data_IF_600672149321
#
_entry.id   IF_600672149321
#
_cell.length_a   1.000
_cell.length_b   1.000
_cell.length_c   1.000
_cell.angle_alpha   90.00
_cell.angle_beta   90.00
_cell.angle_gamma   90.00
#
_symmetry.space_group_name_H-M   'P 1'
#
loop_
_entity.id
_entity.type
_entity.pdbx_description
1 polymer ?
#
# COMPACT_ATOMS: atom_id res chain seq x y z
N UNK A 1 0.53 -1.60 4.10
CA UNK A 1 0.51 -2.89 3.16
C UNK A 1 0.93 -4.17 3.47
N UNK A 2 1.90 -4.02 3.42
CA UNK A 2 2.93 -5.22 3.92
C UNK A 2 2.56 -5.86 2.26
N UNK A 3 2.85 -5.56 1.17
CA UNK A 3 2.96 -5.59 0.23
C UNK A 3 4.54 -6.39 -0.25
N UNK A 4 4.88 -6.88 -1.49
CA UNK A 4 6.12 -7.49 -1.77
C UNK A 4 7.17 -6.64 -1.52
N UNK A 5 7.46 -5.73 -1.80
CA UNK A 5 8.51 -4.68 -1.72
C UNK A 5 8.41 -3.81 0.35
N UNK A 6 7.73 -4.41 0.95
CA UNK A 6 7.30 -3.25 2.21
C UNK A 6 8.27 -3.54 2.81
N UNK A 7 9.11 -4.57 3.35
CA UNK A 7 9.81 -5.61 4.03
C UNK A 7 11.20 -4.68 4.56
N UNK A 8 11.62 -3.75 3.00
CA UNK A 8 12.40 -2.58 3.00
C UNK A 8 12.62 -1.48 3.83
N UNK A 9 11.79 -0.91 3.89
CA UNK A 9 11.36 0.07 4.88
C UNK A 9 10.87 -0.09 6.30
N UNK A 10 10.07 -1.14 6.52
CA UNK A 10 9.84 -1.80 7.40
C UNK A 10 10.94 -2.11 8.24
N UNK A 11 12.07 -2.84 8.01
CA UNK A 11 13.14 -2.76 8.37
C UNK A 11 14.33 -1.93 8.61
N UNK A 12 14.02 -0.89 7.70
CA UNK A 12 14.80 0.31 7.84
C UNK A 12 14.08 0.96 9.74
N UNK A 13 13.24 1.50 9.37
CA UNK A 13 12.08 1.52 10.50
C UNK A 13 12.68 0.60 12.22
N UNK A 14 12.55 -0.45 11.74
CA UNK A 14 12.63 -1.54 13.03
C UNK A 14 14.30 -1.54 13.60
N UNK A 15 15.03 -1.08 12.84
CA UNK A 15 16.76 -0.79 12.84
C UNK A 15 17.44 0.34 13.22
N UNK A 16 16.16 1.74 13.49
CA UNK A 16 16.09 2.97 14.05
C UNK A 16 15.59 2.84 15.19
N UNK A 17 13.89 2.68 14.93
CA UNK A 17 13.16 3.17 16.21
C UNK A 17 12.16 2.00 15.98
N UNK A 18 12.19 0.56 16.75
CA UNK A 18 10.97 0.37 16.67
C UNK A 18 9.60 0.30 17.46
N UNK A 19 9.29 1.16 18.04
CA UNK A 19 8.19 2.13 18.60
C UNK A 19 7.82 2.96 17.88
N UNK A 20 7.98 2.94 16.52
CA UNK A 20 7.23 3.86 15.68
C UNK A 20 6.06 3.52 14.91
N UNK A 21 5.14 4.48 15.06
CA UNK A 21 3.66 3.46 14.95
C UNK A 21 4.04 2.94 13.47
N UNK A 22 3.26 1.70 12.99
CA UNK A 22 3.28 0.57 11.98
C UNK A 22 1.95 0.77 12.03
N UNK A 23 0.85 1.89 10.40
CA UNK A 23 -0.21 1.34 10.34
C UNK A 23 -0.37 0.42 9.44
N UNK A 24 -0.76 -1.06 9.57
CA UNK A 24 -1.72 -1.63 8.88
C UNK A 24 -3.17 -1.75 8.91
N UNK A 25 -3.92 -1.28 7.57
CA UNK A 25 -4.78 -1.33 6.77
C UNK A 25 -5.06 -2.60 5.84
N UNK A 26 -6.45 -3.55 7.51
CA UNK A 26 -6.77 -4.65 6.86
C UNK A 26 -8.01 -3.99 6.23
N UNK A 27 -8.34 -4.42 4.84
CA UNK A 27 -9.14 -4.00 4.14
C UNK A 27 -10.66 -5.08 4.07
N UNK A 28 -10.27 -6.19 4.91
CA UNK A 28 -11.13 -7.44 4.99
C UNK A 28 -11.17 -7.84 3.56
N UNK A 29 -10.38 -7.86 2.93
CA UNK A 29 -10.30 -8.09 1.25
C UNK A 29 -8.45 -8.58 1.14
N UNK A 30 -7.56 -8.54 2.02
CA UNK A 30 -6.20 -8.45 1.77
C UNK A 30 -6.15 -10.63 1.23
N UNK A 31 -5.00 -10.99 0.90
CA UNK A 31 -4.53 -12.47 0.61
C UNK A 31 -4.33 -12.96 2.22
N UNK A 32 -5.08 -14.01 2.46
CA UNK A 32 -4.63 -14.62 3.95
C UNK A 32 -3.24 -14.78 4.25
N UNK A 33 -2.51 -14.94 2.74
CA UNK A 33 -0.78 -14.95 3.06
C UNK A 33 -0.24 -13.69 3.40
N UNK A 34 -0.90 -12.62 3.03
CA UNK A 34 -0.73 -11.27 3.64
C UNK A 34 -0.83 -10.47 5.00
N UNK A 35 -2.26 -11.65 5.42
CA UNK A 35 -2.56 -11.38 6.52
C UNK A 35 -1.27 -11.80 8.01
N UNK A 36 -1.09 -13.55 7.17
CA UNK A 36 0.33 -13.83 8.12
C UNK A 36 1.60 -13.57 8.25
N UNK A 37 1.79 -12.74 7.02
CA UNK A 37 3.37 -12.29 6.82
C UNK A 37 3.72 -11.11 7.41
N UNK A 38 2.29 -10.29 7.40
CA UNK A 38 2.07 -9.05 8.42
C UNK A 38 2.39 -9.35 10.03
N UNK A 39 1.88 -10.41 10.22
CA UNK A 39 2.16 -11.07 11.85
C UNK A 39 3.64 -11.28 12.08
N UNK A 40 3.91 -12.52 11.14
CA UNK A 40 5.36 -13.09 10.90
C UNK A 40 6.34 -11.93 11.05
N UNK A 41 5.88 -11.37 9.54
CA UNK A 41 7.64 -9.77 9.58
C UNK A 41 7.36 -8.70 10.55
N UNK A 42 6.18 -8.48 11.52
CA UNK A 42 6.22 -7.54 12.66
C UNK A 42 6.81 -8.66 13.94
N UNK A 43 7.03 -9.36 14.21
CA UNK A 43 7.12 -10.31 15.16
C UNK A 43 9.37 -10.21 14.85
N UNK A 44 9.72 -10.66 13.75
CA UNK A 44 10.83 -10.84 12.88
C UNK A 44 11.61 -9.55 13.38
N UNK A 45 10.72 -8.33 12.91
CA UNK A 45 11.41 -7.46 12.80
C UNK A 45 11.08 -6.97 14.38
N UNK A 46 10.65 -7.09 15.52
CA UNK A 46 10.61 -6.34 16.79
C UNK A 46 9.61 -5.43 16.93
N UNK A 47 8.53 -5.30 16.15
CA UNK A 47 7.72 -3.57 16.08
C UNK A 47 6.86 -3.57 17.07
N UNK A 48 6.60 -2.81 17.89
CA UNK A 48 6.10 -2.70 19.41
C UNK A 48 4.95 -1.88 19.00
N UNK A 49 4.67 -1.11 18.07
CA UNK A 49 3.15 -0.37 17.65
C UNK A 49 2.99 -0.58 16.32
N UNK A 50 2.82 -1.74 16.17
CA UNK A 50 1.63 -1.89 14.74
C UNK A 50 -0.21 -2.41 15.05
N UNK A 51 -0.12 -1.03 14.38
CA UNK A 51 -2.03 -0.12 14.98
C UNK A 51 -2.75 -1.14 13.21
N UNK A 52 -3.55 -2.19 13.80
CA UNK A 52 -4.41 -2.83 12.96
C UNK A 52 -5.84 -1.87 12.43
N UNK A 53 -5.88 -1.86 11.59
CA UNK A 53 -6.88 -0.43 11.08
C UNK A 53 -7.55 -1.27 10.33
N UNK A 54 -9.41 -1.59 10.32
CA UNK A 54 -10.37 -2.15 9.78
C UNK A 54 -10.92 -0.89 9.49
N UNK A 55 -12.13 -1.20 8.09
CA UNK A 55 -12.93 0.32 7.80
C UNK A 55 -14.47 0.13 8.85
N UNK A 56 -14.88 1.06 9.24
CA UNK A 56 -16.16 1.04 10.19
C UNK A 56 -17.00 -0.34 9.73
N UNK A 57 -17.72 -0.54 10.77
CA UNK A 57 -18.62 -2.03 10.45
C UNK A 57 -19.46 -0.86 10.22
N UNK A 58 -20.25 -0.05 11.02
CA UNK A 58 -21.65 0.49 10.35
C UNK A 58 -21.42 0.59 8.74
N UNK A 59 -20.68 1.87 8.17
CA UNK A 59 -20.45 2.04 7.38
C UNK A 59 -20.10 0.73 5.73
N UNK A 60 -19.71 -0.49 6.48
CA UNK A 60 -19.73 -1.51 5.28
C UNK A 60 -21.23 -2.11 5.25
N UNK A 61 -21.54 -2.24 6.31
CA UNK A 61 -23.12 -2.84 6.80
C UNK A 61 -24.38 -1.56 5.67
N UNK A 62 -24.10 -0.23 6.02
CA UNK A 62 -24.42 0.46 4.71
C UNK A 62 -24.46 0.72 3.49
N UNK A 63 -23.37 0.71 3.19
CA UNK A 63 -22.07 0.78 1.78
C UNK A 63 -22.02 -0.42 1.25
N UNK A 64 -21.84 -1.27 1.75
CA UNK A 64 -21.21 -2.92 1.15
C UNK A 64 -21.93 -3.68 1.69
N UNK A 65 -22.99 -4.49 2.17
CA UNK A 65 -23.41 -4.97 2.85
C UNK A 65 -23.00 -6.35 2.04
N UNK A 66 -22.97 -6.83 0.85
CA UNK A 66 -22.61 -8.19 0.08
C UNK A 66 -21.08 -8.13 -0.02
N UNK A 67 -20.41 -7.47 0.27
CA UNK A 67 -18.96 -6.95 0.13
C UNK A 67 -18.58 -6.78 -1.08
N UNK A 68 -19.79 -6.81 -2.59
CA UNK A 68 -19.32 -6.87 -3.43
C UNK A 68 -18.93 -5.39 -4.49
N UNK A 69 -19.04 -4.32 -3.70
CA UNK A 69 -18.62 -3.06 -3.85
C UNK A 69 -16.86 -2.78 -4.99
N UNK A 70 -16.71 -3.85 -4.84
CA UNK A 70 -15.24 -4.58 -5.44
C UNK A 70 -15.55 -3.97 -6.85
N UNK A 71 -16.41 -4.94 -7.33
CA UNK A 71 -17.15 -5.28 -8.75
C UNK A 71 -17.77 -4.33 -9.24
N UNK A 72 -18.35 -3.52 -8.88
CA UNK A 72 -19.28 -2.00 -9.40
C UNK A 72 -18.62 -1.35 -9.11
N UNK A 73 -17.80 -0.58 -8.27
CA UNK A 73 -17.15 0.28 -8.06
C UNK A 73 -16.19 0.46 -7.54
N UNK A 74 -15.11 -0.05 -7.79
CA UNK A 74 -13.66 -0.19 -7.08
C UNK A 74 -13.14 1.12 -6.59
N UNK A 75 -13.31 2.12 -7.02
CA UNK A 75 -12.90 3.88 -6.06
C UNK A 75 -13.92 3.53 -5.12
N UNK A 76 -15.00 3.47 -5.05
CA UNK A 76 -16.09 3.48 -3.90
C UNK A 76 -15.70 2.82 -2.69
N UNK A 77 -15.29 1.07 -3.28
CA UNK A 77 -14.94 0.56 -2.44
C UNK A 77 -13.41 0.90 -1.82
N UNK A 78 -12.15 1.24 -2.65
CA UNK A 78 -11.21 1.61 -2.06
C UNK A 78 -11.31 3.03 -1.04
N UNK A 79 -12.30 3.67 -1.21
CA UNK A 79 -12.20 4.95 -0.23
C UNK A 79 -13.28 4.42 0.56
N UNK A 80 -13.93 3.89 1.12
CA UNK A 80 -14.74 3.02 2.06
C UNK A 80 -13.91 2.01 3.08
N UNK A 81 -13.13 1.09 2.47
CA UNK A 81 -12.10 0.35 2.71
C UNK A 81 -10.73 0.71 3.19
N UNK A 82 -10.36 1.53 2.33
CA UNK A 82 -8.97 1.94 2.80
C UNK A 82 -8.88 4.20 3.30
N UNK A 83 -9.06 4.53 1.99
CA UNK A 83 -9.15 6.30 2.24
C UNK A 83 -9.62 6.61 3.33
N UNK A 84 -11.31 6.35 3.84
CA UNK A 84 -11.54 6.71 5.00
C UNK A 84 -10.78 6.31 6.22
N UNK A 85 -10.78 5.02 6.48
CA UNK A 85 -10.20 4.63 7.98
C UNK A 85 -8.30 5.14 8.10
N UNK A 86 -8.00 4.81 7.03
CA UNK A 86 -6.38 5.35 7.19
C UNK A 86 -6.34 7.01 7.24
N UNK A 87 -7.42 7.57 7.29
CA UNK A 87 -7.45 8.77 6.91
C UNK A 87 -7.55 9.34 9.00
N UNK A 88 -8.56 8.75 9.09
CA UNK A 88 -8.84 8.24 10.93
C UNK A 88 -7.74 7.83 11.64
N UNK A 89 -6.94 7.15 10.91
CA UNK A 89 -5.99 6.56 11.85
C UNK A 89 -4.78 7.39 11.77
N UNK A 90 -4.78 8.49 10.74
CA UNK A 90 -3.61 9.40 10.96
C UNK A 90 -3.70 10.79 11.05
N UNK A 91 -5.16 10.86 11.50
CA UNK A 91 -5.70 11.89 12.49
C UNK A 91 -4.49 12.65 13.90
N UNK A 92 -3.77 11.41 14.47
CA UNK A 92 -3.40 12.61 15.42
C UNK A 92 -1.87 12.69 15.33
N UNK A 93 -1.76 12.53 13.87
CA UNK A 93 0.06 12.67 13.18
C UNK A 93 0.33 13.92 12.15
N UNK A 94 1.27 14.52 12.64
CA UNK A 94 1.61 15.32 11.85
C UNK A 94 2.53 15.01 10.26
N UNK A 95 3.00 13.61 10.52
CA UNK A 95 3.95 13.58 9.39
C UNK A 95 3.55 11.84 9.30
N UNK A 96 4.07 11.01 8.03
CA UNK A 96 3.52 9.95 7.73
C UNK A 96 4.75 9.36 6.40
N UNK A 97 5.06 8.39 6.92
CA UNK A 97 5.96 7.37 5.77
C UNK A 97 5.48 6.86 5.05
N UNK A 98 5.72 7.14 3.37
CA UNK A 98 4.89 5.67 2.34
C UNK A 98 6.66 5.46 1.83
N UNK A 99 6.23 4.11 1.23
CA UNK A 99 7.14 3.06 0.84
C UNK A 99 6.90 3.33 -0.97
N UNK A 100 6.26 4.39 -1.63
CA UNK A 100 6.20 4.55 -2.81
C UNK A 100 7.44 4.95 -3.80
N UNK A 101 7.94 4.75 -4.65
CA UNK A 101 8.69 3.96 -5.69
C UNK A 101 8.92 5.09 -7.21
N UNK A 102 9.20 6.10 -7.46
CA UNK A 102 9.11 6.44 -8.72
C UNK A 102 9.49 5.61 -9.95
N UNK A 103 10.00 4.47 -9.96
CA UNK A 103 9.90 3.13 -10.88
C UNK A 103 8.54 2.47 -10.87
N UNK A 104 7.71 2.55 -9.89
CA UNK A 104 6.33 1.72 -9.90
C UNK A 104 5.51 2.38 -10.94
N UNK A 105 5.88 3.57 -11.72
CA UNK A 105 5.23 4.02 -12.47
C UNK A 105 3.84 5.03 -12.65
N UNK A 106 3.20 5.54 -13.88
CA UNK A 106 1.76 6.37 -13.77
C UNK A 106 2.25 7.63 -12.93
N UNK A 107 1.40 7.73 -12.20
CA UNK A 107 1.58 9.12 -11.59
C UNK A 107 2.78 9.15 -10.29
N UNK A 108 3.62 7.92 -10.00
CA UNK A 108 4.28 8.15 -9.06
C UNK A 108 6.10 8.22 -9.76
N UNK A 109 6.11 8.95 -11.20
CA UNK A 109 7.25 8.93 -11.98
C UNK A 109 7.43 10.48 -11.23
N UNK A 110 6.52 11.43 -10.79
CA UNK A 110 6.98 12.67 -10.68
C UNK A 110 7.39 13.15 -8.81
N UNK A 111 7.13 11.97 -8.31
CA UNK A 111 7.14 12.16 -6.76
C UNK A 111 8.44 12.02 -6.01
N UNK A 112 7.78 13.53 -5.17
CA UNK A 112 9.34 14.02 -4.26
C UNK A 112 9.12 13.57 -3.22
N UNK A 113 10.53 13.52 -2.52
CA UNK A 113 11.05 12.88 -1.16
C UNK A 113 10.11 13.48 -0.18
N UNK A 114 9.50 14.79 -0.29
CA UNK A 114 8.43 15.12 0.67
C UNK A 114 7.38 15.96 -0.17
N UNK A 115 6.05 15.37 0.62
CA UNK A 115 4.39 15.71 -0.17
C UNK A 115 3.60 15.94 0.66
N UNK A 116 3.11 17.22 0.64
CA UNK A 116 1.68 17.79 1.64
C UNK A 116 0.40 16.63 1.19
N UNK A 117 -0.28 15.90 2.03
CA UNK A 117 -1.20 15.77 1.88
C UNK A 117 -2.39 16.56 1.83
N UNK A 118 -3.59 15.99 1.71
CA UNK A 118 -5.15 16.73 1.81
C UNK A 118 -5.69 17.80 2.78
N UNK A 119 -4.98 17.03 4.13
CA UNK A 119 -4.80 17.61 5.28
C UNK A 119 -3.89 18.12 6.17
N UNK A 120 -2.99 18.58 4.96
CA UNK A 120 -1.62 19.49 5.50
C UNK A 120 -0.35 18.51 6.31
N UNK A 121 -0.81 17.43 5.73
CA UNK A 121 -0.02 16.20 6.96
C UNK A 121 1.35 15.90 5.93
N UNK A 122 2.90 16.50 6.67
CA UNK A 122 3.90 15.77 5.45
C UNK A 122 4.03 14.34 5.50
N UNK A 123 3.82 13.72 3.95
CA UNK A 123 3.94 12.68 3.59
C UNK A 123 5.10 12.61 3.13
N UNK A 124 6.29 10.88 3.45
CA UNK A 124 7.65 11.35 3.47
C UNK A 124 7.59 9.74 2.58
N UNK A 125 8.62 9.96 1.50
CA UNK A 125 8.33 9.24 0.20
C UNK A 125 10.39 8.56 0.61
N UNK A 126 10.90 8.17 1.42
CA UNK A 126 12.52 7.80 1.81
C UNK A 126 12.73 6.76 0.28
N UNK A 127 12.27 6.08 -0.06
CA UNK A 127 12.73 5.22 -1.52
C UNK A 127 12.14 5.87 -2.74
N UNK A 128 11.62 6.83 -2.70
CA UNK A 128 11.52 7.57 -4.05
C UNK A 128 11.94 7.46 -4.88
N UNK A 129 13.53 7.69 -4.55
CA UNK A 129 14.42 7.58 -5.77
C UNK A 129 15.15 6.03 -6.09
N UNK A 130 14.74 5.36 -4.95
CA UNK A 130 15.60 3.53 -5.33
C UNK A 130 15.12 3.67 -6.84
N UNK A 131 15.84 2.52 -7.17
CA UNK A 131 15.63 1.20 -8.47
C UNK A 131 14.98 0.27 -7.89
N UNK A 132 14.55 -0.55 -8.98
CA UNK A 132 14.41 -1.98 -8.72
C UNK A 132 15.35 -2.79 -7.92
N UNK A 133 16.53 -2.73 -8.60
CA UNK A 133 17.50 -3.05 -8.03
C UNK A 133 18.39 -2.90 -6.49
N UNK A 134 18.22 -1.50 -6.00
CA UNK A 134 18.32 -1.27 -4.59
C UNK A 134 17.30 -1.81 -3.65
N UNK A 135 15.68 -2.20 -4.26
CA UNK A 135 15.01 -2.59 -3.35
C UNK A 135 15.76 -4.23 -3.17
N UNK A 136 15.27 -4.95 -4.44
CA UNK A 136 16.46 -6.14 -4.27
C UNK A 136 17.69 -6.28 -3.19
N UNK A 137 18.58 -5.52 -3.78
CA UNK A 137 20.16 -5.71 -3.43
C UNK A 137 19.44 -5.40 -1.52
N UNK A 138 18.96 -4.25 -0.85
CA UNK A 138 18.44 -4.21 0.19
C UNK A 138 17.61 -5.34 0.80
N UNK A 139 17.14 -6.01 0.54
CA UNK A 139 16.56 -7.14 0.79
C UNK A 139 17.35 -8.62 1.05
N UNK A 140 18.31 -8.30 -0.43
CA UNK A 140 18.88 -9.54 -0.27
C UNK A 140 20.25 -9.44 0.97
N UNK A 141 20.95 -8.44 0.88
CA UNK A 141 21.74 -8.03 1.68
C UNK A 141 21.57 -8.18 3.30
N UNK A 142 20.30 -7.76 3.82
CA UNK A 142 19.79 -7.72 5.16
C UNK A 142 18.91 -9.43 5.01
N UNK A 143 19.12 -10.25 4.31
CA UNK A 143 18.18 -11.52 4.48
C UNK A 143 16.94 -11.52 4.40
N UNK A 144 16.34 -10.43 4.53
CA UNK A 144 15.03 -10.16 4.52
C UNK A 144 13.64 -11.01 4.17
N UNK A 145 12.74 -11.68 4.69
CA UNK A 145 11.60 -12.23 3.79
C UNK A 145 11.20 -12.10 3.01
N UNK A 146 11.17 -12.72 2.07
CA UNK A 146 10.31 -12.04 0.55
C UNK A 146 8.56 -12.56 1.10
N UNK A 147 7.70 -11.29 0.59
CA UNK A 147 6.24 -11.68 0.83
C UNK A 147 6.80 -12.84 -0.31
N UNK A 148 4.88 -13.98 0.32
CA UNK A 148 5.28 -15.81 -0.31
C UNK A 148 4.75 -15.36 -1.39
N UNK A 149 3.83 -14.51 -1.89
CA UNK A 149 2.62 -14.50 -3.02
C UNK A 149 3.97 -14.24 -3.85
N UNK A 150 5.02 -13.21 -3.70
CA UNK A 150 6.05 -12.89 -4.82
C UNK A 150 6.50 -14.25 -5.92
N UNK A 151 6.68 -14.92 -5.02
CA UNK A 151 7.32 -16.60 -5.64
C UNK A 151 5.82 -17.28 -6.45
N UNK A 152 5.01 -16.93 -6.08
CA UNK A 152 3.85 -17.32 -7.10
C UNK A 152 3.38 -16.29 -7.88
N UNK A 153 3.99 -15.51 -8.55
CA UNK A 153 3.56 -14.51 -9.73
C UNK A 153 2.96 -13.44 -9.38
N UNK A 154 2.80 -12.87 -8.00
CA UNK A 154 2.22 -11.20 -7.67
C UNK A 154 3.35 -10.70 -6.80
N UNK A 155 3.68 -9.78 -8.55
CA UNK A 155 4.93 -8.66 -7.87
C UNK A 155 4.72 -7.24 -7.11
N UNK A 156 3.08 -7.05 -7.35
CA UNK A 156 2.78 -6.46 -6.88
C UNK A 156 0.92 -6.79 -5.73
N UNK A 157 1.09 -6.50 -4.85
CA UNK A 157 -0.06 -6.87 -3.88
C UNK A 157 -0.85 -5.75 -3.32
N UNK A 158 -2.09 -6.36 -3.39
CA UNK A 158 -2.92 -5.43 -3.06
C UNK A 158 -4.27 -6.72 -2.30
N UNK A 159 -5.15 -6.37 -2.51
CA UNK A 159 -6.61 -6.95 -1.81
C UNK A 159 -6.71 -7.70 -3.03
N UNK A 160 -7.35 -9.21 -2.38
CA UNK A 160 -7.06 -10.23 -3.30
C UNK A 160 -8.13 -10.70 -4.50
N UNK A 161 -9.13 -10.14 -4.30
CA UNK A 161 -10.44 -9.77 -5.59
C UNK A 161 -9.75 -8.46 -6.40
N UNK A 162 -8.95 -8.00 -6.24
CA UNK A 162 -8.19 -6.62 -7.25
C UNK A 162 -6.93 -7.23 -7.98
N UNK A 163 -6.12 -7.97 -6.95
CA UNK A 163 -4.60 -8.84 -7.70
C UNK A 163 -4.98 -9.62 -8.59
N UNK A 164 -4.22 -9.51 -9.86
CA UNK A 164 -3.62 -11.14 -9.92
C UNK A 164 -2.26 -11.40 -10.39
N UNK A 165 -1.60 -12.22 -10.77
CA UNK A 165 -0.36 -12.93 -11.25
C UNK A 165 -0.67 -11.91 -12.78
N UNK A 166 1.20 -11.82 -12.76
CA UNK A 166 1.39 -11.51 -13.90
C UNK A 166 2.50 -12.67 -15.13
N UNK A 167 2.43 -12.48 -16.19
CA UNK A 167 3.33 -13.32 -16.92
C UNK A 167 4.90 -12.36 -17.10
N UNK A 168 5.60 -13.17 -17.33
CA UNK A 168 7.27 -13.59 -17.31
C UNK A 168 7.08 -11.59 -18.68
N UNK A 169 7.35 -10.89 -18.68
CA UNK A 169 7.83 -9.52 -18.87
C UNK A 169 6.50 -8.64 -19.36
N UNK A 170 5.39 -8.79 -18.41
CA UNK A 170 4.62 -7.80 -18.00
C UNK A 170 4.88 -6.94 -16.82
N UNK A 171 4.40 -5.67 -17.09
CA UNK A 171 4.60 -4.98 -15.99
C UNK A 171 4.39 -5.61 -14.53
N UNK A 172 5.42 -5.11 -13.78
CA UNK A 172 4.97 -5.75 -11.93
C UNK A 172 3.80 -5.48 -11.67
N UNK A 173 2.87 -4.50 -11.95
CA UNK A 173 1.85 -4.23 -11.55
C UNK A 173 0.30 -3.90 -12.58
N UNK A 174 0.75 -4.89 -13.33
CA UNK A 174 -0.07 -5.37 -14.54
C UNK A 174 -1.18 -5.85 -13.95
N UNK A 175 -1.01 -6.91 -12.73
CA UNK A 175 -1.95 -7.46 -12.10
C UNK A 175 -2.62 -6.47 -11.16
N UNK A 176 -2.96 -5.74 -11.36
CA UNK A 176 -3.59 -4.52 -9.80
C UNK A 176 -4.75 -4.19 -10.75
N UNK A 177 -6.00 -4.10 -10.79
CA UNK A 177 -6.94 -3.85 -11.27
C UNK A 177 -7.15 -4.29 -12.47
N UNK A 178 -6.74 -5.41 -13.01
CA UNK A 178 -7.05 -5.88 -14.56
C UNK A 178 -8.09 -5.77 -15.02
N UNK A 179 -7.84 -5.05 -16.40
CA UNK A 179 -8.84 -4.85 -17.31
C UNK A 179 -10.20 -3.72 -16.64
N UNK A 180 -9.23 -3.17 -16.12
CA UNK A 180 -10.51 -2.03 -15.29
C UNK A 180 -9.20 -0.49 -15.77
N UNK A 181 -9.73 0.37 -16.17
CA UNK A 181 -9.13 1.84 -15.84
C UNK A 181 -8.62 2.21 -14.87
N UNK A 182 -8.36 1.54 -13.55
CA UNK A 182 -8.09 1.86 -12.28
C UNK A 182 -6.37 2.03 -12.15
N UNK A 183 -5.76 3.03 -11.67
CA UNK A 183 -4.56 2.84 -11.78
C UNK A 183 -3.65 3.16 -10.24
N UNK A 184 -4.55 3.76 -9.32
CA UNK A 184 -3.82 4.00 -8.16
C UNK A 184 -5.23 3.59 -7.15
N UNK A 185 -5.03 3.32 -5.95
CA UNK A 185 -6.05 2.85 -4.75
C UNK A 185 -6.89 4.41 -3.75
N UNK A 186 -6.68 5.44 -4.54
CA UNK A 186 -6.98 6.41 -3.92
C UNK A 186 -6.45 6.88 -2.43
N UNK A 187 -5.39 6.06 -2.00
CA UNK A 187 -4.53 6.29 -0.95
C UNK A 187 -3.48 7.16 -1.23
N UNK A 188 -3.19 7.71 -2.25
CA UNK A 188 -2.35 8.82 -2.34
C UNK A 188 -2.82 9.71 -3.44
N UNK A 189 -3.12 10.63 -2.96
CA UNK A 189 -2.98 11.90 -3.94
C UNK A 189 -1.72 12.51 -4.47
N UNK A 190 -1.88 13.58 -5.14
CA UNK A 190 -0.52 13.90 -5.86
C UNK A 190 -0.44 15.77 -5.64
N UNK A 191 -0.35 16.59 -5.18
CA UNK A 191 -0.81 17.94 -5.01
C UNK A 191 -2.28 18.10 -4.70
N UNK A 192 -2.91 17.35 -3.53
CA UNK A 192 -4.29 18.50 -3.07
C UNK A 192 -4.89 18.18 -4.14
N UNK A 193 -5.06 16.63 -5.15
CA UNK A 193 -6.03 17.18 -5.92
C UNK A 193 -6.42 15.36 -6.41
N UNK A 194 -7.43 14.90 -6.31
CA UNK A 194 -7.91 13.86 -7.19
C UNK A 194 -7.72 13.66 -8.38
N UNK A 195 -7.21 12.89 -8.78
CA UNK A 195 -6.46 12.88 -10.33
C UNK A 195 -7.33 11.51 -10.82
N UNK A 196 -8.86 12.14 -11.18
CA UNK A 196 -9.76 10.74 -12.21
C UNK A 196 -9.35 10.72 -13.35
N UNK A 197 -9.38 9.21 -13.81
CA UNK A 197 -9.18 8.72 -14.58
C UNK A 197 -10.20 9.55 -15.70
N UNK A 198 -9.55 10.51 -16.72
CA UNK A 198 -10.05 11.42 -17.97
C UNK A 198 -10.04 12.57 -18.40
N UNK A 199 -9.15 13.36 -17.46
CA UNK A 199 -9.05 14.71 -18.02
C UNK A 199 -7.57 14.24 -18.45
N UNK A 200 -7.81 14.50 -19.66
CA UNK A 200 -6.34 15.08 -20.66
C UNK A 200 -5.85 16.65 -20.57
N UNK A 201 -4.66 16.91 -20.44
CA UNK A 201 -4.36 18.34 -20.42
C UNK A 201 -4.08 18.81 -21.66
#
# INVERSE_FOLDING_TARGET
SFGAESVALLHMVSVHDRSVPVVFLDTQMLFAETLDYQRDLAERLGLSDVRVIQPDRIELFLRDPEGELHLSDPDACCTLRKVEPLDDALGPFDAWITERKRFQGGQRTGMEFFEADDFGRIKVNPLAHWTPQDVQDYILNNRLPQHPLVGRGFPSIGCAPCTSRVAAGEDPRAGRWRGRAKLECGIHFVNGRAVRPGTQI
#
